data_IF_044572276928
#
_entry.id   IF_044572276928
#
_cell.length_a   1.000
_cell.length_b   1.000
_cell.length_c   1.000
_cell.angle_alpha   90.00
_cell.angle_beta   90.00
_cell.angle_gamma   90.00
#
_symmetry.space_group_name_H-M   'P 1'
#
loop_
_entity.id
_entity.type
_entity.pdbx_description
1 polymer ?
#
# COMPACT_ATOMS: atom_id res chain seq x y z
N UNK A 1 -12.09 9.17 -2.41
CA UNK A 1 -13.05 9.39 -3.34
C UNK A 1 -13.07 8.29 -4.44
N UNK A 2 -14.28 7.99 -5.57
CA UNK A 2 -14.33 7.15 -6.40
C UNK A 2 -13.75 7.79 -7.66
N UNK A 3 -13.31 7.01 -8.60
CA UNK A 3 -13.13 7.19 -10.12
C UNK A 3 -13.73 6.06 -10.51
N UNK A 4 -14.14 6.94 -12.35
CA UNK A 4 -14.96 6.10 -13.09
C UNK A 4 -13.70 4.97 -13.70
N UNK A 5 -14.24 3.80 -14.68
CA UNK A 5 -13.44 2.84 -15.12
C UNK A 5 -14.03 2.79 -16.59
N UNK A 6 -13.82 2.88 -17.70
CA UNK A 6 -14.31 2.58 -18.75
C UNK A 6 -14.09 1.23 -18.94
N UNK A 7 -15.16 0.61 -18.84
CA UNK A 7 -15.40 -0.93 -19.20
C UNK A 7 -16.56 -1.27 -19.92
N UNK A 8 -16.47 -2.51 -20.63
CA UNK A 8 -18.21 -2.84 -21.51
C UNK A 8 -19.34 -3.08 -20.30
N UNK A 9 -20.57 -2.84 -20.66
CA UNK A 9 -21.26 -3.31 -19.83
C UNK A 9 -21.46 -4.79 -19.36
N UNK A 10 -21.74 -4.97 -17.94
CA UNK A 10 -21.47 -6.60 -17.16
C UNK A 10 -21.71 -7.17 -18.44
N UNK A 11 -23.11 -7.46 -19.30
CA UNK A 11 -23.46 -8.82 -19.99
C UNK A 11 -22.74 -9.06 -20.90
N UNK A 12 -21.43 -8.02 -21.58
CA UNK A 12 -20.99 -7.65 -22.88
C UNK A 12 -19.68 -8.14 -22.06
N UNK A 13 -18.94 -8.50 -21.21
CA UNK A 13 -18.13 -7.83 -20.09
C UNK A 13 -18.10 -9.73 -19.95
N UNK A 14 -19.17 -10.63 -19.41
CA UNK A 14 -19.89 -11.98 -19.55
C UNK A 14 -19.90 -12.72 -20.66
N UNK A 15 -20.52 -12.32 -21.10
CA UNK A 15 -20.59 -13.10 -22.51
C UNK A 15 -18.76 -13.03 -23.29
N UNK A 16 -18.04 -12.65 -23.69
CA UNK A 16 -16.52 -12.60 -23.12
C UNK A 16 -15.88 -13.52 -22.90
N UNK A 17 -15.97 -13.41 -22.00
CA UNK A 17 -15.27 -14.36 -20.80
C UNK A 17 -15.71 -15.80 -21.09
N UNK A 18 -17.28 -16.17 -20.47
CA UNK A 18 -17.71 -17.35 -21.26
C UNK A 18 -17.27 -17.72 -22.36
N UNK A 19 -16.90 -17.21 -22.90
CA UNK A 19 -16.30 -17.47 -24.92
C UNK A 19 -15.28 -18.49 -24.61
N UNK A 20 -14.45 -17.26 -23.87
CA UNK A 20 -12.98 -17.69 -23.78
C UNK A 20 -12.97 -18.75 -23.02
N UNK A 21 -13.61 -18.98 -21.78
CA UNK A 21 -13.43 -19.91 -20.83
C UNK A 21 -14.51 -21.37 -21.70
N UNK A 22 -15.19 -21.26 -22.35
CA UNK A 22 -15.86 -22.24 -23.28
C UNK A 22 -14.54 -22.97 -24.55
N UNK A 23 -13.94 -22.23 -25.04
CA UNK A 23 -12.53 -22.01 -25.68
C UNK A 23 -11.38 -22.65 -25.01
N UNK A 24 -11.28 -22.49 -23.78
CA UNK A 24 -10.21 -23.23 -23.15
C UNK A 24 -10.07 -24.21 -22.38
N UNK A 25 -11.61 -25.00 -22.08
CA UNK A 25 -11.84 -25.94 -21.91
C UNK A 25 -11.97 -26.84 -22.95
N UNK A 26 -12.36 -26.34 -24.27
CA UNK A 26 -12.27 -27.73 -24.85
C UNK A 26 -10.84 -28.08 -25.25
N UNK A 27 -9.93 -27.03 -25.34
CA UNK A 27 -8.56 -27.24 -25.53
C UNK A 27 -7.64 -28.14 -24.29
N UNK A 28 -8.97 -28.26 -23.57
CA UNK A 28 -8.20 -28.89 -22.23
C UNK A 28 -7.01 -28.15 -21.33
N UNK A 29 -7.18 -27.01 -21.35
CA UNK A 29 -6.72 -25.67 -20.64
C UNK A 29 -7.42 -25.24 -19.76
N UNK A 30 -7.74 -26.01 -18.98
CA UNK A 30 -8.17 -26.11 -17.49
C UNK A 30 -7.61 -25.12 -16.84
N UNK A 31 -7.98 -24.31 -15.84
CA UNK A 31 -7.84 -23.40 -14.71
C UNK A 31 -6.84 -22.18 -14.94
N UNK A 32 -6.75 -21.63 -16.22
CA UNK A 32 -6.78 -20.47 -17.02
C UNK A 32 -7.70 -19.21 -17.28
N UNK A 33 -8.65 -19.85 -17.46
CA UNK A 33 -10.28 -19.04 -17.96
C UNK A 33 -11.21 -19.80 -17.44
N UNK A 34 -12.14 -19.68 -16.01
CA UNK A 34 -13.33 -20.81 -15.78
C UNK A 34 -14.68 -20.12 -15.07
N UNK A 35 -15.32 -20.85 -15.03
CA UNK A 35 -16.84 -20.70 -14.76
C UNK A 35 -17.10 -21.50 -13.61
N UNK A 36 -17.81 -20.72 -12.59
CA UNK A 36 -17.86 -22.07 -11.40
C UNK A 36 -19.43 -20.99 -11.05
N UNK A 37 -20.05 -21.25 -9.50
CA UNK A 37 -20.90 -20.91 -9.13
C UNK A 37 -20.87 -19.51 -8.65
N UNK A 38 -19.74 -19.09 -8.52
CA UNK A 38 -19.19 -17.65 -7.71
C UNK A 38 -19.09 -16.73 -9.08
N UNK A 39 -19.05 -17.09 -10.01
CA UNK A 39 -19.23 -16.14 -11.49
C UNK A 39 -17.52 -16.80 -11.93
N UNK A 40 -17.14 -15.62 -12.67
CA UNK A 40 -16.35 -16.01 -13.86
C UNK A 40 -14.35 -15.97 -12.83
N UNK A 41 -13.47 -16.77 -13.50
CA UNK A 41 -12.22 -16.27 -12.71
C UNK A 41 -11.22 -17.03 -14.17
N UNK A 42 -10.41 -15.79 -13.65
CA UNK A 42 -8.69 -15.95 -14.43
C UNK A 42 -7.89 -16.60 -13.50
N UNK A 43 -6.98 -17.57 -13.59
CA UNK A 43 -6.06 -17.07 -13.16
C UNK A 43 -4.65 -17.44 -14.02
N UNK A 44 -3.34 -16.62 -13.67
CA UNK A 44 -2.26 -16.39 -14.53
C UNK A 44 -0.87 -17.26 -13.99
N UNK A 45 0.03 -17.82 -14.65
CA UNK A 45 0.85 -18.85 -14.05
C UNK A 45 1.73 -17.61 -13.42
N UNK A 46 2.14 -16.31 -13.26
CA UNK A 46 2.69 -15.29 -12.49
C UNK A 46 2.13 -14.97 -11.03
N UNK A 47 1.04 -16.24 -11.11
CA UNK A 47 0.17 -15.71 -9.37
C UNK A 47 -0.86 -14.24 -9.59
N UNK A 48 -1.36 -14.09 -10.83
CA UNK A 48 -1.60 -12.85 -10.81
C UNK A 48 -3.19 -13.52 -11.35
N UNK A 49 -4.57 -12.71 -10.93
CA UNK A 49 -5.94 -13.58 -10.63
C UNK A 49 -7.00 -12.85 -10.73
N UNK A 50 -7.78 -12.77 -11.46
CA UNK A 50 -9.08 -11.81 -11.36
C UNK A 50 -10.40 -12.53 -11.28
N UNK A 51 -11.27 -12.26 -10.54
CA UNK A 51 -12.94 -12.94 -10.76
C UNK A 51 -13.61 -11.88 -10.94
N UNK A 52 -14.76 -12.31 -11.67
CA UNK A 52 -16.06 -11.09 -12.53
C UNK A 52 -17.55 -11.91 -11.88
N UNK A 53 -17.99 -11.24 -11.24
CA UNK A 53 -19.22 -11.55 -10.83
C UNK A 53 -20.85 -10.86 -10.99
N UNK A 54 -21.79 -11.53 -11.35
CA UNK A 54 -23.16 -10.86 -11.99
C UNK A 54 -24.12 -11.04 -10.84
N UNK A 55 -24.41 -9.96 -10.35
CA UNK A 55 -25.56 -9.86 -9.28
C UNK A 55 -27.00 -9.41 -9.84
N UNK A 56 -27.92 -9.26 -9.14
CA UNK A 56 -29.31 -8.80 -9.11
C UNK A 56 -29.46 -7.62 -9.07
N UNK A 57 -30.37 -6.45 -9.87
CA UNK A 57 -30.46 -5.28 -9.85
C UNK A 57 -29.22 -4.56 -10.65
N UNK A 58 -28.88 -5.63 -12.03
CA UNK A 58 -28.40 -4.85 -13.11
C UNK A 58 -27.00 -4.54 -12.21
N UNK A 59 -26.25 -5.34 -11.33
CA UNK A 59 -25.02 -4.56 -10.57
C UNK A 59 -23.98 -5.99 -10.90
N UNK A 60 -23.00 -5.92 -10.99
CA UNK A 60 -21.80 -6.71 -11.01
C UNK A 60 -20.48 -6.19 -10.48
N UNK A 61 -19.14 -6.98 -10.38
CA UNK A 61 -17.77 -6.24 -9.57
C UNK A 61 -17.21 -7.61 -10.67
N UNK A 62 -16.05 -6.88 -10.84
CA UNK A 62 -14.76 -7.33 -11.03
C UNK A 62 -13.68 -6.85 -9.95
N UNK A 63 -12.84 -8.14 -9.42
CA UNK A 63 -11.92 -7.59 -8.51
C UNK A 63 -10.88 -8.67 -8.92
N UNK A 64 -9.72 -8.07 -7.72
CA UNK A 64 -8.21 -9.71 -8.73
C UNK A 64 -7.24 -8.64 -7.75
N UNK A 65 -6.15 -9.58 -7.97
CA UNK A 65 -4.74 -8.72 -7.74
C UNK A 65 -3.23 -9.21 -8.76
N UNK A 66 -2.77 -8.55 -9.23
CA UNK A 66 -1.61 -8.49 -10.31
C UNK A 66 -0.19 -7.81 -9.40
N UNK A 67 0.48 -9.39 -9.38
CA UNK A 67 1.36 -9.76 -8.95
C UNK A 67 2.49 -8.12 -8.93
N UNK A 68 2.54 -7.69 -10.60
CA UNK A 68 3.42 -7.02 -10.83
C UNK A 68 2.87 -5.48 -11.06
N UNK A 69 1.22 -5.38 -10.32
CA UNK A 69 0.90 -3.90 -11.09
C UNK A 69 -0.32 -3.89 -9.73
N UNK A 70 -0.20 -3.82 -8.62
CA UNK A 70 -0.80 -3.81 -7.80
C UNK A 70 -1.11 -2.08 -6.98
N UNK A 71 -1.34 -1.26 -7.73
CA UNK A 71 -1.48 0.07 -7.50
C UNK A 71 -2.00 0.44 -6.08
N UNK A 72 -3.03 -0.37 -5.37
CA UNK A 72 -3.82 -0.57 -3.81
C UNK A 72 -2.74 -0.68 -3.03
N UNK A 73 -1.93 -1.21 -3.37
CA UNK A 73 -0.46 -2.52 -2.38
C UNK A 73 0.20 -1.32 -2.12
N UNK A 74 1.10 -0.71 -3.83
CA UNK A 74 2.12 -0.41 -3.59
C UNK A 74 2.16 1.42 -3.77
N UNK A 75 1.17 1.82 -3.79
CA UNK A 75 1.03 3.39 -3.03
C UNK A 75 1.56 3.62 -1.48
N UNK A 76 2.15 4.72 -1.13
CA UNK A 76 2.48 5.52 0.32
C UNK A 76 1.62 6.15 0.69
N UNK A 77 0.89 6.22 1.75
CA UNK A 77 0.64 5.27 1.98
C UNK A 77 -0.14 4.29 1.37
N UNK A 78 -0.61 2.75 0.96
CA UNK A 78 -1.09 2.02 0.63
C UNK A 78 -3.00 2.33 0.12
N UNK A 79 -3.46 2.41 -0.81
CA UNK A 79 -5.12 2.59 -1.22
C UNK A 79 -6.03 1.16 -1.30
N UNK A 80 -6.49 1.64 0.10
CA UNK A 80 -7.53 0.39 0.62
C UNK A 80 -8.95 0.44 -1.05
N UNK A 81 -8.87 -0.70 -2.02
CA UNK A 81 -9.52 -0.95 -3.07
C UNK A 81 -10.81 -0.86 -2.23
N UNK A 82 -11.27 -0.98 -1.18
CA UNK A 82 -13.08 -0.91 -0.73
C UNK A 82 -13.48 0.11 -0.06
N UNK A 83 -12.66 1.28 -0.48
CA UNK A 83 -12.87 2.39 -0.12
C UNK A 83 -14.03 2.95 -0.39
N UNK A 84 -15.33 3.35 -0.13
CA UNK A 84 -16.45 4.08 -0.34
C UNK A 84 -17.17 3.12 -1.58
N UNK A 85 -16.93 1.49 -0.97
CA UNK A 85 -17.55 0.10 -1.79
C UNK A 85 -18.78 0.48 -1.27
N UNK A 86 -19.73 -0.40 -2.10
CA UNK A 86 -21.18 -0.35 -1.81
C UNK A 86 -21.30 -1.43 -0.70
N UNK A 87 -22.92 -1.43 0.16
CA UNK A 87 -22.95 -2.47 1.00
C UNK A 87 -23.29 -3.84 0.89
N UNK A 88 -23.45 -4.10 -0.96
CA UNK A 88 -24.17 -4.98 -1.70
C UNK A 88 -22.93 -5.59 -1.81
N UNK A 89 -21.67 -5.55 -2.33
CA UNK A 89 -20.85 -6.26 -2.61
C UNK A 89 -20.62 -7.20 -1.62
N UNK A 90 -19.83 -9.13 -2.22
CA UNK A 90 -19.68 -10.11 -1.52
C UNK A 90 -18.78 -9.63 -0.92
N UNK A 91 -18.81 -9.27 0.59
CA UNK A 91 -18.23 -8.39 1.69
C UNK A 91 -17.20 -9.70 2.22
N UNK A 92 -17.93 -10.41 2.39
CA UNK A 92 -16.93 -11.93 3.05
C UNK A 92 -16.10 -12.18 2.21
N UNK A 93 -16.18 -12.20 1.05
CA UNK A 93 -14.69 -12.51 0.23
C UNK A 93 -13.95 -11.61 0.37
N UNK A 94 -14.45 -10.16 0.03
CA UNK A 94 -13.90 -9.17 -0.22
C UNK A 94 -12.85 -8.96 0.78
N UNK A 95 -13.42 -9.03 2.13
CA UNK A 95 -12.44 -8.12 3.41
C UNK A 95 -11.39 -8.45 3.81
N UNK A 96 -11.69 -10.04 3.66
CA UNK A 96 -10.51 -11.31 4.55
C UNK A 96 -9.55 -10.65 3.03
N UNK A 97 -9.77 -10.57 1.87
CA UNK A 97 -8.87 -10.61 0.66
C UNK A 97 -8.14 -9.00 1.07
N UNK A 98 -8.86 -8.09 1.11
CA UNK A 98 -8.17 -6.68 1.47
C UNK A 98 -7.30 -6.48 2.56
N UNK A 99 -7.72 -7.38 3.92
CA UNK A 99 -7.17 -7.62 5.32
C UNK A 99 -5.48 -8.28 5.05
N UNK A 100 -5.44 -9.36 4.21
CA UNK A 100 -4.62 -9.85 3.28
C UNK A 100 -3.72 -9.48 2.76
N UNK A 101 -3.68 -7.88 2.31
CA UNK A 101 -3.00 -8.10 1.34
C UNK A 101 -3.34 -8.89 -0.63
N UNK A 102 -3.92 -9.15 -0.41
CA UNK A 102 -4.53 -9.88 -2.03
C UNK A 102 -5.46 -9.30 -2.82
N UNK A 103 -5.84 -8.53 -2.63
CA UNK A 103 -6.82 -7.49 -3.53
C UNK A 103 -5.97 -6.34 -4.01
N UNK A 104 -5.74 -6.11 -5.31
CA UNK A 104 -5.21 -5.17 -6.06
C UNK A 104 -6.17 -3.92 -6.55
N UNK A 105 -7.34 -4.55 -6.68
CA UNK A 105 -8.53 -4.10 -7.51
C UNK A 105 -9.93 -4.20 -7.03
N UNK A 106 -10.66 -2.95 -7.00
CA UNK A 106 -12.47 -3.26 -7.13
C UNK A 106 -12.44 -2.66 -7.71
N UNK A 107 -13.67 -3.27 -8.77
CA UNK A 107 -14.48 -2.59 -9.44
C UNK A 107 -15.63 -3.16 -9.42
N UNK A 108 -16.49 -1.97 -9.51
CA UNK A 108 -18.52 -2.09 -9.36
C UNK A 108 -19.14 -1.38 -10.32
N UNK A 109 -20.51 -2.27 -10.71
CA UNK A 109 -21.11 -1.82 -11.94
C UNK A 109 -22.43 -1.37 -10.99
N UNK A 110 -23.02 -0.14 -10.88
CA UNK A 110 -24.11 0.08 -10.31
C UNK A 110 -24.74 1.29 -11.72
N UNK A 111 -25.91 1.45 -11.84
CA UNK A 111 -26.64 2.43 -12.03
C UNK A 111 -26.00 2.77 -13.77
N UNK A 112 -25.56 1.77 -14.58
CA UNK A 112 -24.98 2.24 -15.76
C UNK A 112 -23.41 2.56 -15.78
N UNK A 113 -22.99 2.34 -14.63
CA UNK A 113 -21.70 3.28 -14.86
C UNK A 113 -20.64 2.02 -13.23
N UNK A 114 -19.33 2.23 -14.36
CA UNK A 114 -18.57 1.26 -13.47
C UNK A 114 -17.59 2.09 -12.65
N UNK A 115 -17.67 2.07 -11.33
CA UNK A 115 -16.91 2.35 -10.55
C UNK A 115 -15.61 2.03 -9.47
N UNK A 116 -14.36 3.05 -8.92
CA UNK A 116 -13.54 1.83 -8.23
C UNK A 116 -12.79 3.05 -7.41
N UNK A 117 -12.20 2.93 -6.34
CA UNK A 117 -11.37 3.90 -5.19
C UNK A 117 -10.42 4.27 -6.60
N UNK A 118 -10.37 6.03 -6.18
CA UNK A 118 -9.27 6.57 -6.99
C UNK A 118 -7.79 5.99 -6.41
N UNK A 119 -6.91 5.53 -7.05
CA UNK A 119 -5.54 5.65 -6.34
C UNK A 119 -4.66 6.97 -7.00
N UNK A 120 -3.75 7.07 -5.97
CA UNK A 120 -2.57 8.50 -6.07
C UNK A 120 -2.04 7.73 -7.55
N UNK A 121 -1.73 8.90 -8.32
CA UNK A 121 -1.09 9.30 -9.57
C UNK A 121 -1.82 8.97 -10.65
N UNK A 122 -2.74 8.13 -10.66
CA UNK A 122 -3.09 7.67 -11.90
C UNK A 122 -3.02 6.31 -12.03
N UNK A 123 -1.66 5.45 -11.07
CA UNK A 123 -1.34 4.10 -11.13
C UNK A 123 -2.33 2.86 -11.61
N UNK A 124 -2.06 2.29 -12.78
CA UNK A 124 -2.34 0.94 -13.10
C UNK A 124 -2.42 0.16 -11.94
N UNK A 125 -3.52 -0.54 -11.58
CA UNK A 125 -3.80 -1.49 -10.46
C UNK A 125 -3.70 -3.12 -11.65
N UNK A 126 -3.43 -3.01 -12.29
CA UNK A 126 -3.31 -4.64 -13.25
C UNK A 126 -4.42 -4.61 -13.43
N UNK A 127 -5.96 -4.28 -13.60
CA UNK A 127 -6.90 -5.06 -14.55
C UNK A 127 -6.96 -4.66 -15.60
N UNK A 128 -6.11 -3.91 -16.74
CA UNK A 128 -5.77 -4.13 -17.66
C UNK A 128 -5.29 -5.28 -18.12
N UNK A 129 -4.61 -5.50 -17.60
CA UNK A 129 -3.65 -6.93 -18.52
C UNK A 129 -4.51 -8.12 -18.11
N UNK A 130 -5.06 -8.37 -16.40
CA UNK A 130 -6.18 -9.39 -16.28
C UNK A 130 -7.17 -9.21 -16.72
N UNK A 131 -7.81 -8.24 -17.80
CA UNK A 131 -9.27 -8.29 -18.09
C UNK A 131 -9.17 -7.84 -19.60
N UNK A 132 -7.50 -7.60 -19.60
CA UNK A 132 -7.16 -7.45 -21.65
C UNK A 132 -7.95 -8.24 -22.69
N UNK A 133 -7.69 -9.34 -22.76
CA UNK A 133 -9.28 -9.84 -23.69
C UNK A 133 -10.47 -9.61 -23.92
N UNK A 134 -10.78 -9.01 -23.20
CA UNK A 134 -12.26 -8.90 -22.60
C UNK A 134 -12.62 -7.66 -22.97
N UNK A 135 -11.82 -6.66 -22.97
CA UNK A 135 -12.11 -4.74 -22.98
C UNK A 135 -12.74 -4.85 -24.24
N UNK A 136 -12.36 -5.11 -25.76
CA UNK A 136 -12.75 -4.50 -26.35
C UNK A 136 -12.94 -6.48 -27.37
N UNK A 137 -14.25 -6.10 -28.37
CA UNK A 137 -14.17 -6.95 -29.59
C UNK A 137 -13.26 -7.34 -30.49
N UNK A 138 -12.35 -6.60 -30.61
CA UNK A 138 -11.27 -6.83 -30.88
C UNK A 138 -9.90 -7.55 -30.41
N UNK A 139 -10.23 -7.38 -28.70
CA UNK A 139 -8.97 -7.72 -27.97
C UNK A 139 -9.89 -9.39 -28.22
N UNK A 140 -10.65 -9.61 -28.10
CA UNK A 140 -11.75 -10.92 -27.92
C UNK A 140 -11.34 -11.53 -28.83
N UNK A 141 -11.87 -11.14 -30.05
CA UNK A 141 -11.18 -11.90 -31.73
C UNK A 141 -9.87 -12.06 -31.79
N UNK A 142 -8.81 -11.63 -31.25
CA UNK A 142 -7.48 -11.70 -31.76
C UNK A 142 -7.35 -12.88 -30.24
N UNK A 143 -7.79 -12.55 -29.38
CA UNK A 143 -7.50 -13.47 -28.52
C UNK A 143 -7.75 -14.95 -28.93
N UNK A 144 -9.14 -15.36 -29.18
CA UNK A 144 -9.95 -16.63 -29.87
C UNK A 144 -8.56 -16.86 -31.27
N UNK A 145 -8.71 -16.10 -32.15
CA UNK A 145 -8.06 -16.50 -33.26
C UNK A 145 -6.59 -16.95 -33.15
N UNK A 146 -6.27 -16.78 -32.28
CA UNK A 146 -4.70 -18.25 -31.72
C UNK A 146 -4.96 -19.29 -31.72
N UNK A 147 -6.55 -19.69 -31.75
CA UNK A 147 -7.03 -20.81 -31.85
C UNK A 147 -7.63 -21.40 -33.40
N UNK A 148 -7.51 -20.98 -34.60
CA UNK A 148 -7.87 -20.99 -35.68
C UNK A 148 -8.47 -19.62 -36.24
N UNK A 149 -8.94 -19.74 -37.35
CA UNK A 149 -9.35 -18.30 -38.14
C UNK A 149 -10.51 -17.64 -37.74
N UNK A 150 -9.57 -16.44 -38.06
CA UNK A 150 -10.47 -14.97 -37.27
C UNK A 150 -12.17 -15.10 -38.25
N UNK A 151 -12.35 -15.66 -38.91
CA UNK A 151 -13.96 -15.94 -39.73
C UNK A 151 -14.97 -16.75 -38.33
N UNK A 152 -13.75 -17.96 -38.11
CA UNK A 152 -14.68 -18.82 -37.14
C UNK A 152 -15.34 -17.82 -35.26
N UNK A 153 -14.13 -17.43 -35.06
CA UNK A 153 -13.72 -16.51 -34.31
C UNK A 153 -15.20 -15.52 -33.99
N UNK A 154 -15.05 -14.86 -35.52
CA UNK A 154 -16.44 -13.80 -35.31
C UNK A 154 -17.93 -14.62 -35.13
N UNK A 155 -17.76 -15.74 -36.23
CA UNK A 155 -19.17 -16.54 -35.94
C UNK A 155 -19.40 -16.72 -34.52
N UNK A 156 -18.64 -17.24 -33.50
CA UNK A 156 -18.42 -17.64 -32.32
C UNK A 156 -19.39 -16.72 -30.86
N UNK A 157 -18.46 -15.71 -31.31
CA UNK A 157 -18.80 -14.23 -30.36
C UNK A 157 -20.10 -14.22 -31.20
N UNK A 158 -20.64 -13.96 -32.13
CA UNK A 158 -21.91 -13.60 -32.79
C UNK A 158 -23.15 -14.28 -31.89
N UNK A 159 -22.68 -15.66 -32.42
CA UNK A 159 -23.10 -16.91 -31.45
C UNK A 159 -23.30 -16.70 -29.91
N UNK A 160 -22.33 -16.52 -29.07
CA UNK A 160 -22.12 -16.23 -27.85
C UNK A 160 -23.20 -14.69 -27.67
N UNK A 161 -23.49 -13.97 -28.19
CA UNK A 161 -24.20 -12.96 -28.12
C UNK A 161 -25.57 -13.10 -28.18
N UNK A 162 -26.02 -14.71 -29.37
CA UNK A 162 -27.47 -14.27 -29.14
C UNK A 162 -27.67 -15.59 -28.16
N UNK A 163 -26.96 -16.24 -27.27
CA UNK A 163 -26.90 -17.60 -26.78
C UNK A 163 -27.50 -18.55 -27.61
N UNK A 164 -26.51 -18.68 -28.16
CA UNK A 164 -27.00 -19.95 -30.09
C UNK A 164 -25.45 -20.74 -29.88
N UNK A 165 -24.51 -20.37 -29.23
CA UNK A 165 -23.48 -21.67 -29.24
C UNK A 165 -23.92 -22.98 -29.04
N UNK A 166 -22.62 -23.67 -30.19
CA UNK A 166 -23.27 -24.94 -30.69
C UNK A 166 -21.47 -25.65 -30.70
N UNK A 167 -21.80 -27.24 -31.14
CA UNK A 167 -20.33 -27.91 -31.36
C UNK A 167 -19.76 -27.49 -32.55
N UNK A 168 -21.03 -26.90 -33.49
CA UNK A 168 -20.29 -26.39 -34.78
C UNK A 168 -18.85 -25.32 -34.52
N UNK A 169 -19.58 -24.60 -33.90
CA UNK A 169 -18.94 -23.37 -33.68
C UNK A 169 -17.45 -23.67 -33.26
N UNK A 170 -17.39 -24.27 -32.23
CA UNK A 170 -15.96 -24.81 -31.95
C UNK A 170 -15.08 -25.53 -32.41
N UNK A 171 -15.84 -26.52 -33.06
CA UNK A 171 -14.97 -27.37 -34.57
C UNK A 171 -14.45 -26.42 -35.50
N UNK A 172 -15.23 -25.32 -35.85
CA UNK A 172 -14.87 -24.23 -37.15
C UNK A 172 -13.89 -23.32 -36.00
N UNK A 173 -13.91 -23.32 -35.11
CA UNK A 173 -13.19 -22.68 -34.67
C UNK A 173 -11.31 -23.07 -34.17
N UNK A 174 -11.25 -24.26 -33.81
CA UNK A 174 -10.53 -25.07 -32.97
C UNK A 174 -9.88 -26.34 -34.29
N UNK A 175 -9.18 -25.08 -35.19
CA UNK A 175 -8.48 -26.39 -36.36
C UNK A 175 -7.54 -27.41 -36.03
N UNK A 176 -6.94 -26.87 -34.85
CA UNK A 176 -5.66 -28.24 -34.97
C UNK A 176 -6.48 -28.60 -33.43
N UNK A 177 -5.90 -30.33 -33.70
CA UNK A 177 -6.30 -30.91 -32.47
C UNK A 177 -7.80 -31.67 -32.03
N UNK A 178 -8.29 -32.46 -31.39
CA UNK A 178 -9.95 -32.97 -31.00
C UNK A 178 -10.28 -32.22 -29.98
N UNK A 179 -11.10 -31.43 -29.77
CA UNK A 179 -11.57 -30.74 -29.12
C UNK A 179 -12.90 -31.48 -27.78
N UNK A 180 -12.48 -30.96 -26.71
CA UNK A 180 -13.65 -31.87 -25.55
C UNK A 180 -14.73 -30.76 -25.84
N UNK A 181 -15.34 -30.89 -26.83
CA UNK A 181 -16.89 -30.31 -26.85
C UNK A 181 -18.04 -30.71 -26.43
N UNK A 182 -17.67 -31.73 -25.25
CA UNK A 182 -18.81 -31.94 -24.33
C UNK A 182 -18.68 -31.40 -23.17
N UNK A 183 -17.51 -31.24 -22.46
CA UNK A 183 -17.34 -30.32 -21.56
C UNK A 183 -17.02 -28.99 -21.87
N UNK A 184 -16.62 -28.10 -23.07
CA UNK A 184 -16.79 -26.96 -23.56
C UNK A 184 -18.58 -26.47 -23.55
N UNK A 185 -19.16 -27.37 -24.10
CA UNK A 185 -20.56 -27.13 -23.96
C UNK A 185 -21.41 -27.25 -22.92
N UNK A 186 -20.68 -28.01 -21.84
CA UNK A 186 -21.17 -27.75 -20.31
C UNK A 186 -20.67 -25.94 -20.18
N UNK A 187 -19.53 -25.88 -20.39
CA UNK A 187 -19.45 -24.86 -19.86
C UNK A 187 -19.75 -23.69 -20.49
N UNK A 188 -20.44 -23.56 -21.52
CA UNK A 188 -21.21 -23.12 -22.68
C UNK A 188 -22.65 -22.60 -21.69
N UNK A 189 -23.18 -23.83 -21.65
CA UNK A 189 -24.42 -23.61 -20.69
C UNK A 189 -24.22 -23.17 -19.57
N UNK A 190 -23.55 -23.40 -18.53
CA UNK A 190 -22.96 -22.78 -17.36
C UNK A 190 -22.73 -21.13 -17.79
N UNK A 191 -21.86 -20.52 -18.60
CA UNK A 191 -21.62 -19.50 -19.34
C UNK A 191 -23.24 -18.87 -19.66
N UNK A 192 -24.37 -19.21 -19.36
CA UNK A 192 -25.51 -18.50 -20.60
C UNK A 192 -25.42 -18.64 -22.02
N UNK A 193 -24.26 -19.28 -23.27
CA UNK A 193 -24.29 -18.80 -24.02
C UNK A 193 -24.89 -20.16 -25.06
N UNK A 194 -25.87 -20.90 -24.63
CA UNK A 194 -26.70 -21.46 -25.24
C UNK A 194 -28.37 -21.34 -24.73
N UNK A 195 -29.12 -22.36 -25.73
CA UNK A 195 -30.50 -21.67 -25.74
C UNK A 195 -30.80 -22.51 -24.39
N UNK A 196 -31.97 -21.26 -23.81
CA UNK A 196 -32.41 -21.68 -22.67
C UNK A 196 -31.43 -21.75 -21.14
N UNK A 197 -30.11 -21.51 -21.44
CA UNK A 197 -29.01 -21.35 -20.47
C UNK A 197 -29.45 -19.98 -19.98
N UNK A 198 -28.73 -19.73 -18.90
CA UNK A 198 -28.61 -18.53 -17.65
C UNK A 198 -27.29 -18.51 -17.68
N UNK A 199 -26.62 -17.40 -16.90
CA UNK A 199 -25.48 -17.12 -16.35
C UNK A 199 -25.56 -17.09 -15.29
N UNK A 200 -24.90 -17.57 -13.76
CA UNK A 200 -25.29 -17.96 -12.71
C UNK A 200 -24.99 -16.03 -12.19
N UNK A 201 -25.30 -16.00 -10.83
CA UNK A 201 -25.66 -14.79 -10.31
C UNK A 201 -25.14 -14.82 -8.81
N UNK A 202 -24.45 -14.40 -8.46
CA UNK A 202 -24.37 -14.17 -6.74
C UNK A 202 -25.42 -13.17 -5.57
N UNK A 203 -25.72 -13.81 -4.54
CA UNK A 203 -26.63 -12.84 -4.00
C UNK A 203 -25.81 -11.75 -3.36
N UNK A 204 -25.97 -10.55 -3.30
CA UNK A 204 -25.65 -9.60 -2.88
C UNK A 204 -25.18 -9.55 -1.15
N UNK A 205 -23.68 -9.33 -0.98
CA UNK A 205 -22.92 -9.42 0.36
C UNK A 205 -24.09 -8.25 1.24
N UNK A 206 -23.16 -8.17 2.29
CA UNK A 206 -23.67 -7.43 3.12
C UNK A 206 -22.33 -6.77 4.15
N UNK A 207 -22.13 -5.63 4.23
CA UNK A 207 -20.93 -4.92 4.74
C UNK A 207 -20.92 -5.22 6.53
N UNK A 208 -19.91 -5.77 6.76
CA UNK A 208 -19.43 -5.66 8.39
C UNK A 208 -19.46 -4.50 8.86
N UNK A 209 -20.26 -4.17 9.79
CA UNK A 209 -20.30 -3.23 10.54
C UNK A 209 -19.20 -2.35 11.13
N UNK A 210 -17.92 -3.58 10.89
CA UNK A 210 -16.73 -3.07 11.41
C UNK A 210 -15.63 -3.82 10.34
N UNK A 211 -14.91 -3.42 10.09
CA UNK A 211 -13.93 -4.22 8.76
C UNK A 211 -12.44 -4.13 9.24
N UNK A 212 -11.30 -4.71 9.72
CA UNK A 212 -9.67 -4.95 9.63
C UNK A 212 -9.33 -4.05 8.28
N UNK A 213 -8.83 -3.20 8.47
CA UNK A 213 -8.15 -2.55 7.16
C UNK A 213 -6.56 -2.67 7.27
N UNK A 214 -5.96 -3.14 6.49
CA UNK A 214 -4.29 -3.29 6.24
C UNK A 214 -3.51 -3.47 7.41
N UNK A 215 -2.87 -4.10 8.25
CA UNK A 215 -1.90 -3.31 9.48
C UNK A 215 -0.41 -2.88 8.09
N UNK A 216 -0.64 -2.03 8.98
CA UNK A 216 0.49 -1.40 8.33
C UNK A 216 2.50 -2.06 8.54
N UNK A 217 3.14 -1.92 7.30
CA UNK A 217 4.22 -2.71 7.65
C UNK A 217 5.07 -1.88 8.77
N UNK A 218 6.36 -2.62 9.66
CA UNK A 218 6.54 -1.58 10.83
C UNK A 218 7.30 -0.36 10.23
N UNK A 219 7.63 -0.09 9.25
CA UNK A 219 8.66 0.69 8.31
C UNK A 219 7.74 1.62 8.01
N UNK A 220 5.99 1.44 7.59
CA UNK A 220 5.27 2.18 7.20
C UNK A 220 4.25 2.99 8.55
N UNK A 221 4.76 2.38 9.66
CA UNK A 221 3.89 2.94 10.68
C UNK A 221 4.81 3.39 11.17
N UNK A 222 6.20 3.80 11.11
CA UNK A 222 7.44 4.53 11.75
C UNK A 222 7.13 5.68 10.56
N UNK A 223 6.91 5.57 9.52
CA UNK A 223 6.68 6.84 8.52
C UNK A 223 5.48 7.83 8.49
N UNK A 224 4.36 6.86 8.86
CA UNK A 224 3.22 7.48 9.70
C UNK A 224 3.57 8.67 10.54
N UNK A 225 4.20 7.95 11.73
CA UNK A 225 4.66 8.97 12.75
C UNK A 225 5.33 10.04 12.27
N UNK A 226 6.55 9.62 11.57
CA UNK A 226 7.45 10.99 11.34
C UNK A 226 6.89 11.96 10.38
N UNK A 227 5.88 11.18 9.77
CA UNK A 227 5.20 12.36 9.35
C UNK A 227 4.15 13.12 10.43
N UNK A 228 3.44 12.61 10.97
CA UNK A 228 3.25 13.54 12.18
C UNK A 228 4.17 14.37 13.05
N UNK A 229 5.07 14.07 13.17
CA UNK A 229 6.03 14.35 13.77
C UNK A 229 6.51 15.64 13.35
N UNK A 230 6.46 15.71 11.78
CA UNK A 230 7.03 17.17 11.03
C UNK A 230 5.79 17.59 10.87
N UNK A 231 4.09 17.54 11.10
CA UNK A 231 3.36 18.77 10.98
C UNK A 231 3.22 19.11 12.51
N UNK A 232 3.69 18.50 13.54
CA UNK A 232 3.55 18.56 15.02
C UNK A 232 4.36 20.23 15.66
N UNK A 233 3.44 20.47 16.08
CA UNK A 233 4.04 21.98 17.01
C UNK A 233 4.55 21.17 18.40
N UNK A 234 5.85 21.58 18.43
CA UNK A 234 6.04 21.80 19.85
C UNK A 234 5.31 22.34 21.27
N UNK A 235 4.84 21.26 22.41
CA UNK A 235 4.25 21.32 23.35
C UNK A 235 4.97 22.14 24.38
N UNK A 236 4.30 23.27 24.98
CA UNK A 236 5.23 24.58 25.72
C UNK A 236 5.48 24.05 26.95
N UNK A 237 6.96 23.52 26.90
CA UNK A 237 7.46 23.29 28.12
C UNK A 237 8.60 24.33 29.02
N UNK A 238 9.15 24.07 30.04
CA UNK A 238 9.88 24.60 30.99
C UNK A 238 11.30 24.59 30.23
N UNK A 239 12.01 26.02 30.10
CA UNK A 239 13.24 25.89 29.48
C UNK A 239 14.70 24.71 30.74
N UNK A 240 15.15 23.77 30.20
CA UNK A 240 16.06 22.79 30.52
C UNK A 240 17.26 23.65 31.55
N UNK A 241 17.26 23.43 33.13
CA UNK A 241 18.57 23.82 33.64
C UNK A 241 19.46 24.18 33.46
N UNK A 242 20.43 24.80 33.16
CA UNK A 242 22.00 25.19 33.10
C UNK A 242 22.67 23.73 33.58
N UNK A 243 23.58 23.21 32.88
CA UNK A 243 24.08 21.93 33.48
C UNK A 243 25.29 21.57 33.11
N UNK A 244 26.54 21.17 34.09
CA UNK A 244 27.61 20.83 34.16
C UNK A 244 28.05 20.03 32.93
N UNK A 245 27.71 18.97 32.41
CA UNK A 245 26.93 18.68 31.09
C UNK A 245 27.44 19.27 29.78
N UNK A 246 26.36 20.42 29.50
CA UNK A 246 26.29 20.74 28.63
C UNK A 246 27.59 21.69 28.38
N UNK A 247 27.92 22.41 29.52
CA UNK A 247 29.20 23.18 29.63
C UNK A 247 30.24 21.84 29.21
N UNK A 248 30.97 20.45 29.52
CA UNK A 248 31.51 20.02 28.58
C UNK A 248 31.08 19.40 27.60
N UNK A 249 29.87 19.84 27.08
CA UNK A 249 29.81 19.31 25.38
C UNK A 249 30.06 20.42 24.37
N UNK A 250 29.80 21.63 25.01
CA UNK A 250 30.27 22.84 24.62
C UNK A 250 31.95 23.13 24.23
N UNK A 251 32.53 23.01 25.46
CA UNK A 251 34.32 22.89 25.81
C UNK A 251 34.42 22.01 24.59
N UNK A 252 34.11 20.68 24.62
CA UNK A 252 34.48 19.44 23.39
C UNK A 252 34.17 20.11 22.19
N UNK A 253 33.03 20.84 21.46
CA UNK A 253 32.95 21.44 20.24
C UNK A 253 33.36 22.35 19.94
N UNK A 254 34.27 23.10 21.00
CA UNK A 254 34.75 24.67 20.74
C UNK A 254 36.71 24.04 20.51
N UNK A 255 36.77 22.76 20.99
CA UNK A 255 37.88 22.49 20.99
C UNK A 255 38.40 21.63 19.79
N UNK A 256 37.20 21.10 19.03
CA UNK A 256 36.97 20.40 17.62
C UNK A 256 36.50 21.27 16.83
N UNK A 257 36.62 22.50 17.07
CA UNK A 257 36.25 23.90 16.25
C UNK A 257 37.18 23.68 15.17
N UNK A 258 36.51 23.56 13.02
CA UNK A 258 37.28 22.95 12.41
C UNK A 258 38.29 24.01 11.63
N UNK A 259 38.02 25.04 12.40
CA UNK A 259 38.63 26.61 12.26
C UNK A 259 39.81 27.55 13.19
N UNK A 260 39.32 26.36 14.59
CA UNK A 260 40.23 27.21 15.52
C UNK A 260 39.39 28.06 16.15
N UNK A 261 38.59 28.62 15.75
CA UNK A 261 38.22 29.78 16.50
C UNK A 261 36.19 29.23 16.91
N UNK A 262 36.85 28.50 17.79
CA UNK A 262 35.01 27.50 18.59
C UNK A 262 33.97 27.76 17.75
N UNK A 263 33.91 27.74 16.55
CA UNK A 263 32.51 27.55 15.77
C UNK A 263 32.33 26.61 15.54
N UNK A 264 31.28 25.27 16.21
CA UNK A 264 31.01 24.22 15.44
C UNK A 264 29.73 24.21 15.76
N UNK A 265 28.97 23.21 14.94
CA UNK A 265 27.80 22.79 14.78
C UNK A 265 27.63 21.13 15.10
N UNK A 266 26.89 20.65 16.25
CA UNK A 266 26.25 19.29 16.17
C UNK A 266 24.62 19.08 15.74
N UNK A 267 24.54 18.18 15.26
CA UNK A 267 22.96 18.02 14.98
C UNK A 267 22.62 16.70 15.75
N UNK A 268 21.91 16.17 16.77
CA UNK A 268 21.93 15.18 17.38
C UNK A 268 20.88 14.71 17.95
N UNK A 269 20.46 13.24 17.22
CA UNK A 269 19.39 12.76 17.72
C UNK A 269 19.34 11.18 18.61
N UNK A 270 18.61 11.17 19.46
CA UNK A 270 18.93 10.54 21.24
C UNK A 270 17.41 9.70 21.27
N UNK A 271 17.09 8.60 21.50
CA UNK A 271 16.03 7.92 22.57
C UNK A 271 17.05 6.79 23.40
N UNK A 272 16.05 5.76 23.75
CA UNK A 272 15.97 5.36 24.65
C UNK A 272 17.57 4.38 24.55
N UNK A 273 17.13 3.99 23.25
CA UNK A 273 18.70 3.06 22.69
C UNK A 273 19.29 3.36 21.62
N UNK A 274 18.62 4.17 20.84
CA UNK A 274 19.28 4.77 19.56
C UNK A 274 19.59 6.36 19.51
N UNK A 275 20.86 6.30 18.98
CA UNK A 275 22.18 7.38 19.00
C UNK A 275 22.21 7.82 17.37
N UNK A 276 21.87 8.78 16.74
CA UNK A 276 22.61 9.55 15.09
C UNK A 276 22.47 10.60 15.44
N UNK A 277 23.69 11.08 14.26
CA UNK A 277 24.09 11.68 14.09
C UNK A 277 24.42 12.73 12.64
N UNK A 278 24.12 13.84 12.35
CA UNK A 278 24.18 14.64 10.99
C UNK A 278 24.74 15.48 11.36
N UNK A 279 25.52 15.50 9.81
CA UNK A 279 26.78 17.19 9.77
C UNK A 279 25.90 18.53 9.93
N UNK A 280 25.67 19.29 10.67
CA UNK A 280 26.04 20.48 10.50
C UNK A 280 26.69 21.37 9.73
N UNK A 281 26.84 22.81 9.60
CA UNK A 281 27.73 23.92 8.89
C UNK A 281 28.92 23.56 9.36
N UNK A 282 29.04 23.10 10.58
CA UNK A 282 30.70 23.32 10.68
C UNK A 282 30.93 22.06 11.83
N UNK A 283 30.83 20.61 11.08
CA UNK A 283 30.74 19.66 11.91
C UNK A 283 32.44 19.34 13.00
N UNK A 284 31.83 18.85 14.33
CA UNK A 284 33.29 18.90 14.57
C UNK A 284 34.51 18.21 13.96
N UNK A 285 35.54 18.51 13.82
CA UNK A 285 37.11 17.91 12.75
C UNK A 285 37.44 17.22 13.31
N UNK A 286 37.71 16.26 12.23
CA UNK A 286 38.21 14.71 12.14
C UNK A 286 39.83 15.32 12.75
N UNK A 287 40.74 14.22 13.52
CA UNK A 287 42.30 14.83 13.83
C UNK A 287 42.51 13.11 13.31
N UNK A 288 44.06 13.23 12.77
CA UNK A 288 44.30 12.01 11.89
C UNK A 288 44.95 11.43 13.03
N UNK A 289 45.20 11.75 14.61
CA UNK A 289 45.59 10.56 15.58
C UNK A 289 44.74 10.04 16.16
N UNK A 290 43.46 10.69 16.15
CA UNK A 290 41.85 9.80 16.47
C UNK A 290 41.16 8.59 15.62
N UNK A 291 41.14 7.92 16.25
CA UNK A 291 39.88 6.66 15.40
C UNK A 291 38.49 7.36 15.65
N UNK A 292 37.94 7.40 14.16
CA UNK A 292 36.64 7.91 14.05
C UNK A 292 35.58 7.26 15.02
N UNK A 293 35.67 5.77 15.13
CA UNK A 293 34.97 5.40 16.38
C UNK A 293 34.96 6.13 18.00
N UNK A 294 36.24 5.66 17.77
CA UNK A 294 36.38 6.35 19.08
C UNK A 294 35.84 7.75 19.77
N UNK A 295 36.05 8.48 18.81
CA UNK A 295 34.85 10.31 18.79
C UNK A 295 33.82 9.93 19.24
N UNK A 296 33.79 8.94 17.93
CA UNK A 296 32.30 8.96 17.73
C UNK A 296 31.40 8.43 19.14
N UNK A 297 31.85 7.40 19.77
CA UNK A 297 31.34 6.91 20.99
C UNK A 297 31.54 8.22 21.96
N UNK A 298 32.71 8.78 22.47
CA UNK A 298 32.96 10.42 22.91
C UNK A 298 31.71 10.94 22.85
N UNK A 299 31.64 11.50 21.59
CA UNK A 299 30.48 12.17 20.96
C UNK A 299 28.89 11.95 21.86
N UNK A 300 28.61 10.30 21.85
CA UNK A 300 27.39 9.66 21.86
C UNK A 300 27.59 9.81 23.68
N UNK A 301 28.49 9.08 24.19
CA UNK A 301 28.79 9.54 25.52
C UNK A 301 28.36 11.26 26.28
N UNK A 302 28.51 12.00 25.93
CA UNK A 302 28.83 13.95 26.24
C UNK A 302 27.02 13.99 26.00
N UNK A 303 26.66 13.19 24.64
CA UNK A 303 24.99 13.69 24.52
C UNK A 303 24.19 13.10 25.33
N UNK A 304 24.92 11.65 25.45
CA UNK A 304 23.73 10.78 26.70
C UNK A 304 24.02 11.24 28.02
N UNK A 305 24.57 12.17 28.25
CA UNK A 305 25.30 12.21 29.71
C UNK A 305 24.06 14.04 29.57
N UNK A 306 24.17 14.52 29.25
CA UNK A 306 23.75 15.81 28.95
C UNK A 306 21.99 15.49 28.83
N UNK A 307 21.61 14.88 27.84
CA UNK A 307 20.22 14.15 27.99
C UNK A 307 19.53 13.36 29.30
N UNK A 308 20.57 12.75 30.33
CA UNK A 308 20.13 12.67 31.59
C UNK A 308 20.26 13.30 32.50
N UNK A 309 20.89 14.31 32.41
CA UNK A 309 21.13 15.38 33.39
C UNK A 309 19.95 16.17 33.06
N UNK A 310 19.48 16.65 31.74
CA UNK A 310 18.31 17.41 31.84
C UNK A 310 16.68 16.61 31.65
N UNK A 311 16.61 15.91 32.09
CA UNK A 311 15.53 14.89 31.83
C UNK A 311 14.84 15.24 33.22
N UNK A 312 13.25 15.62 32.99
CA UNK A 312 12.29 15.65 33.48
C UNK A 312 11.44 14.85 33.71
N UNK A 313 11.01 13.98 35.13
CA UNK A 313 9.35 13.40 35.01
C UNK A 313 8.37 13.50 34.91
N UNK A 314 8.51 14.57 35.10
CA UNK A 314 6.76 15.12 34.26
C UNK A 314 7.41 15.04 32.50
N UNK A 315 7.84 15.45 31.86
CA UNK A 315 7.68 16.61 30.83
C UNK A 315 9.01 15.73 29.78
N UNK A 316 9.40 14.91 30.51
CA UNK A 316 10.56 13.77 29.81
C UNK A 316 12.06 14.46 29.17
N UNK A 317 12.48 13.81 28.26
CA UNK A 317 13.78 14.19 27.72
C UNK A 317 13.58 14.39 26.18
N UNK A 318 14.46 15.06 25.66
CA UNK A 318 14.53 15.61 24.41
C UNK A 318 14.83 14.60 23.44
N UNK A 319 14.17 14.92 21.94
CA UNK A 319 14.61 13.40 21.18
C UNK A 319 15.58 14.18 20.15
N UNK A 320 15.68 15.00 19.68
CA UNK A 320 16.42 16.06 18.81
C UNK A 320 17.38 17.04 19.37
N UNK A 321 18.19 17.75 19.14
CA UNK A 321 19.51 18.25 19.98
C UNK A 321 20.40 19.12 18.87
N UNK A 322 20.30 20.46 18.42
CA UNK A 322 21.34 21.48 17.65
C UNK A 322 22.17 22.25 18.65
N UNK A 323 23.19 22.24 18.67
CA UNK A 323 24.19 23.02 19.29
C UNK A 323 24.83 23.65 18.25
N UNK A 324 25.16 24.85 18.56
CA UNK A 324 26.23 26.10 17.48
C UNK A 324 27.07 26.30 18.66
N UNK A 325 28.33 26.49 18.52
CA UNK A 325 28.82 27.54 18.98
C UNK A 325 29.99 28.53 18.41
N UNK A 326 30.25 29.15 19.40
CA UNK A 326 31.29 30.40 18.55
C UNK A 326 32.79 30.66 20.03
N UNK A 327 33.40 31.67 19.34
CA UNK A 327 34.13 32.35 20.61
C UNK A 327 33.22 32.52 22.08
N UNK A 328 32.50 33.26 21.72
CA UNK A 328 31.70 33.75 23.07
C UNK A 328 30.38 33.88 23.32
N UNK A 329 29.67 32.76 22.64
CA UNK A 329 28.30 32.46 22.85
C UNK A 329 27.76 31.20 22.19
N UNK A 330 27.13 30.13 22.96
CA UNK A 330 26.04 29.27 22.13
C UNK A 330 24.84 29.44 22.00
N UNK A 331 24.13 28.35 21.08
CA UNK A 331 22.98 28.34 20.86
C UNK A 331 22.29 27.14 20.83
N UNK A 332 21.48 26.78 21.37
CA UNK A 332 21.07 25.15 21.58
C UNK A 332 19.62 24.94 21.25
N UNK A 333 19.29 24.52 20.37
CA UNK A 333 18.20 24.10 20.45
C UNK A 333 17.92 22.62 20.38
N UNK A 334 16.35 22.08 21.33
CA UNK A 334 15.77 20.81 21.76
C UNK A 334 14.96 20.78 20.91
N UNK A 335 14.61 19.76 20.61
CA UNK A 335 13.06 19.32 20.11
C UNK A 335 12.65 18.14 20.83
N UNK A 336 11.23 17.85 21.43
CA UNK A 336 10.49 16.97 22.27
C UNK A 336 10.02 16.10 21.36
N UNK A 337 8.99 16.75 20.61
CA UNK A 337 8.02 16.54 20.06
C UNK A 337 7.95 16.26 18.32
N UNK A 338 8.46 17.17 18.21
CA UNK A 338 8.96 17.89 16.31
C UNK A 338 9.95 17.18 15.59
N UNK A 339 9.68 16.59 14.29
CA UNK A 339 10.65 16.45 13.49
C UNK A 339 11.69 17.75 13.12
N UNK A 340 12.61 17.85 13.62
CA UNK A 340 12.95 19.55 13.80
C UNK A 340 13.37 19.74 11.46
N UNK A 341 13.24 20.79 11.23
CA UNK A 341 13.78 21.51 9.67
C UNK A 341 15.12 21.01 9.22
N UNK A 342 15.72 21.10 10.09
CA UNK A 342 17.18 20.75 10.58
C UNK A 342 17.53 19.63 10.49
N UNK A 343 16.49 18.79 10.22
CA UNK A 343 17.30 17.52 10.51
C UNK A 343 16.89 16.81 9.33
N UNK A 344 17.49 15.85 8.58
CA UNK A 344 17.51 15.63 7.11
C UNK A 344 16.96 13.78 7.24
N UNK A 345 15.68 14.01 6.85
CA UNK A 345 15.11 12.27 6.12
C UNK A 345 15.93 11.72 5.29
N UNK A 346 16.01 10.74 5.73
CA UNK A 346 17.05 10.02 4.78
C UNK A 346 16.32 8.34 4.79
N UNK A 347 15.17 8.66 5.14
CA UNK A 347 13.84 7.17 4.66
C UNK A 347 14.45 6.53 5.41
N UNK A 348 15.78 6.14 6.00
CA UNK A 348 16.00 4.66 6.40
C UNK A 348 16.23 4.92 8.35
N UNK A 349 16.62 6.19 8.93
CA UNK A 349 17.32 6.42 10.07
C UNK A 349 16.58 7.54 10.68
N UNK A 350 15.58 7.45 11.64
CA UNK A 350 14.53 7.96 12.46
C UNK A 350 14.23 7.70 14.36
N UNK A 351 13.50 8.49 14.69
CA UNK A 351 13.36 7.89 16.02
C UNK A 351 11.95 6.48 15.73
N UNK A 352 12.44 5.21 16.23
CA UNK A 352 11.76 4.18 16.32
C UNK A 352 10.85 4.20 17.14
N UNK A 353 9.46 3.91 16.47
CA UNK A 353 7.94 3.98 17.13
C UNK A 353 8.45 3.00 18.57
N UNK A 354 9.05 1.52 18.54
CA UNK A 354 8.89 1.37 19.81
C UNK A 354 9.76 2.24 20.63
N UNK A 355 10.45 3.06 20.62
CA UNK A 355 11.74 3.76 21.83
C UNK A 355 11.06 4.90 21.77
N UNK A 356 10.28 5.13 20.62
CA UNK A 356 9.32 6.75 21.15
C UNK A 356 8.07 6.42 21.92
N UNK A 357 7.29 5.48 22.40
CA UNK A 357 6.58 4.62 22.96
C UNK A 357 7.01 4.94 24.54
N UNK A 358 8.40 4.44 24.73
CA UNK A 358 8.96 4.39 26.24
C UNK A 358 9.10 5.44 26.41
N UNK A 359 10.02 6.82 25.22
CA UNK A 359 9.93 7.88 25.60
C UNK A 359 8.79 8.69 26.13
N UNK A 360 7.64 8.24 25.14
CA UNK A 360 6.06 8.85 25.82
C UNK A 360 5.51 8.74 27.17
N UNK A 361 5.41 7.36 27.01
CA UNK A 361 5.13 6.78 28.16
C UNK A 361 5.43 7.48 29.70
N UNK A 362 6.61 7.58 29.83
CA UNK A 362 7.33 8.33 30.36
C UNK A 362 7.09 9.83 30.90
N UNK A 363 5.98 10.28 29.82
CA UNK A 363 5.67 11.60 30.44
C UNK A 363 4.33 12.06 30.77
N UNK A 364 4.21 12.75 31.34
CA UNK A 364 2.66 13.04 32.12
C UNK A 364 1.41 13.68 31.10
N UNK A 365 0.69 13.07 30.66
CA UNK A 365 -0.69 13.15 29.87
C UNK A 365 -0.46 14.36 29.02
N UNK A 366 -0.48 15.83 29.46
CA UNK A 366 -0.39 17.17 29.20
C UNK A 366 0.60 17.36 28.56
N UNK A 367 2.20 16.38 28.73
CA UNK A 367 3.06 16.76 27.62
C UNK A 367 3.06 16.05 26.81
N UNK A 368 2.35 15.23 26.50
CA UNK A 368 2.34 14.00 25.19
C UNK A 368 1.56 14.83 23.54
N UNK A 369 2.81 14.73 22.64
CA UNK A 369 1.95 14.97 21.39
C UNK A 369 0.72 14.78 20.92
N UNK A 370 -0.16 15.17 20.31
CA UNK A 370 -0.69 14.89 19.52
C UNK A 370 -0.56 13.29 18.62
N UNK A 371 0.09 13.48 18.16
CA UNK A 371 0.75 11.96 17.20
C UNK A 371 0.91 10.96 18.62
N UNK A 372 0.76 10.46 19.88
CA UNK A 372 1.20 9.64 20.08
C UNK A 372 0.36 8.60 20.10
N UNK A 373 -1.09 8.71 20.27
CA UNK A 373 -2.08 8.08 19.31
C UNK A 373 -1.87 7.44 18.19
N UNK A 374 -0.54 7.57 17.72
CA UNK A 374 -0.45 6.82 16.29
C UNK A 374 0.95 5.78 16.58
N UNK A 375 1.38 5.63 18.33
CA UNK A 375 2.14 4.74 18.77
C UNK A 375 1.32 3.65 19.14
N UNK A 376 0.27 3.88 19.01
CA UNK A 376 -0.61 2.47 19.42
C UNK A 376 -0.69 1.37 18.28
N UNK A 377 -0.33 0.00 18.62
CA UNK A 377 -0.49 -0.75 17.71
C UNK A 377 -1.31 -0.94 17.07
N UNK A 378 -2.67 -0.49 17.83
CA UNK A 378 -4.24 -1.05 16.98
C UNK A 378 -4.47 0.09 16.08
N UNK A 379 -3.52 1.38 16.21
CA UNK A 379 -3.79 2.50 15.08
C UNK A 379 -2.75 2.09 13.50
N UNK A 380 -2.26 0.78 13.87
CA UNK A 380 -1.70 0.19 12.10
C UNK A 380 -3.00 -0.50 11.79
N UNK A 381 -3.94 -0.82 12.50
CA UNK A 381 -5.38 -1.07 11.93
C UNK A 381 -6.19 0.03 11.96
N UNK A 382 -6.98 0.63 10.73
CA UNK A 382 -7.84 1.50 10.51
C UNK A 382 -8.93 0.90 10.76
N UNK A 383 -9.54 1.73 12.50
CA UNK A 383 -11.61 1.54 12.24
C UNK A 383 -11.57 2.66 11.03
N UNK A 384 -12.38 1.76 9.76
CA UNK A 384 -13.43 2.27 9.75
C UNK A 384 -14.95 2.63 9.93
#
# INVERSE_FOLDING_TARGET
MLTDVDLPAPGLLWIRWATLSTTHVALGRTGSWSIDDHGARRDRQDGGWARFALLDGRRAVLYGDHHEHSAAMRDDPPADPLTGAPDWLPWDTLAPLAERDRLGFVIWHESGRWSRVRYRDGRPDGMTDLAGPLLTGERTLGALSRFGPRPAAERLVVAAVRAEVSPAHLTDLLVDGVPDLAAAMATAARGGLVPGSAAPRIAPGRRPPMRRVRRLSHGEHDRLVWSAMRDAAEVSRPAPPTTAELDTLVGWLQDRAPHADGRCSLLAYADATSFSVQSGERPPAERPDEERYATFRRLTELVRALRRAESDPRYGRWLFLRVETSASAVHVERRYDSWPPWWHDDGVSGPWRTNLQEEMDARQPRYRPSWVRLLDPETAFRPL
#
